data_IF_698305156286
#
_entry.id   IF_698305156286
#
_cell.length_a   1.000
_cell.length_b   1.000
_cell.length_c   1.000
_cell.angle_alpha   90.00
_cell.angle_beta   90.00
_cell.angle_gamma   90.00
#
_symmetry.space_group_name_H-M   'P 1'
#
loop_
_entity.id
_entity.type
_entity.pdbx_description
1 polymer ?
#
# COMPACT_ATOMS: atom_id res chain seq x y z
N UNK A 1 -15.47 7.18 6.85
CA UNK A 1 -16.19 8.17 5.81
C UNK A 1 -15.37 9.33 5.51
N UNK A 2 -14.72 9.20 4.05
CA UNK A 2 -14.24 10.59 3.67
C UNK A 2 -15.60 12.25 3.39
N UNK A 3 -14.34 12.92 4.24
CA UNK A 3 -15.20 14.22 4.04
C UNK A 3 -15.32 14.72 2.70
N UNK A 4 -16.47 15.79 2.49
CA UNK A 4 -16.83 16.04 1.15
C UNK A 4 -15.96 16.70 0.58
N UNK A 5 -14.90 17.34 1.47
CA UNK A 5 -13.66 18.09 0.83
C UNK A 5 -12.81 17.71 0.31
N UNK A 6 -12.69 16.16 0.68
CA UNK A 6 -11.66 15.22 0.02
C UNK A 6 -11.71 15.09 -1.52
N UNK A 7 -10.62 15.47 -2.35
CA UNK A 7 -10.33 15.58 -3.83
C UNK A 7 -10.86 14.21 -3.96
N UNK A 8 -11.46 13.13 -5.33
CA UNK A 8 -11.21 12.09 -5.31
C UNK A 8 -10.88 11.84 -6.85
N UNK A 9 -10.34 10.75 -7.25
CA UNK A 9 -9.82 10.38 -8.59
C UNK A 9 -10.75 9.69 -9.21
N UNK A 10 -10.28 9.69 -10.62
CA UNK A 10 -9.39 9.55 -10.79
C UNK A 10 -8.64 10.80 -11.43
N UNK A 11 -7.01 10.61 -11.42
CA UNK A 11 -6.26 11.45 -12.36
C UNK A 11 -6.60 11.44 -13.53
N UNK A 12 -6.38 12.98 -14.09
CA UNK A 12 -6.82 12.75 -15.76
C UNK A 12 -6.33 11.60 -16.54
N UNK A 13 -5.45 10.91 -16.44
CA UNK A 13 -5.21 10.00 -17.14
C UNK A 13 -5.87 8.53 -16.80
N UNK A 14 -6.43 8.72 -15.95
CA UNK A 14 -7.01 7.61 -15.27
C UNK A 14 -6.85 7.11 -13.41
N UNK A 15 -5.65 7.39 -14.10
CA UNK A 15 -4.95 6.79 -12.24
C UNK A 15 -5.47 7.01 -11.26
N UNK A 16 -5.35 5.86 -10.58
CA UNK A 16 -5.35 5.34 -9.20
C UNK A 16 -5.33 6.96 -8.00
N UNK A 17 -6.02 7.43 -7.63
CA UNK A 17 -5.89 8.69 -6.54
C UNK A 17 -6.90 9.06 -5.88
N UNK A 18 -7.05 9.30 -4.51
CA UNK A 18 -5.56 9.53 -4.15
C UNK A 18 -4.31 8.27 -4.16
N UNK A 19 -3.22 8.67 -3.61
CA UNK A 19 -2.27 7.23 -2.89
C UNK A 19 -3.03 6.69 -1.62
N UNK A 20 -3.17 7.62 -0.70
CA UNK A 20 -3.28 7.46 0.71
C UNK A 20 -4.23 8.10 1.13
N UNK A 21 -5.34 7.66 2.22
CA UNK A 21 -6.09 8.58 3.01
C UNK A 21 -5.58 8.60 4.90
N UNK A 22 -5.28 9.44 5.33
CA UNK A 22 -5.38 9.86 6.71
C UNK A 22 -5.90 10.67 7.40
N UNK A 23 -6.34 10.81 8.66
CA UNK A 23 -7.47 11.10 9.55
C UNK A 23 -6.56 12.74 9.61
N UNK A 24 -8.04 13.80 8.69
CA UNK A 24 -7.63 14.97 8.55
C UNK A 24 -9.47 16.01 8.98
N UNK A 25 -9.98 15.24 9.97
CA UNK A 25 -11.04 15.31 10.55
C UNK A 25 -11.11 15.96 12.17
N UNK A 26 -11.03 17.19 13.11
CA UNK A 26 -10.95 17.65 14.20
C UNK A 26 -9.76 17.22 14.59
N UNK A 27 -8.35 17.65 13.40
CA UNK A 27 -7.10 17.45 14.37
C UNK A 27 -6.79 18.64 15.30
N UNK A 28 -6.84 18.02 16.07
CA UNK A 28 -6.36 19.46 17.47
C UNK A 28 -4.03 19.52 17.27
N UNK A 29 -3.57 20.31 17.41
CA UNK A 29 -2.40 20.79 16.80
C UNK A 29 -2.38 22.76 17.35
N UNK A 30 -1.01 22.52 17.35
CA UNK A 30 -0.16 24.33 17.63
C UNK A 30 -1.15 25.44 16.68
N UNK A 31 -1.73 26.35 16.98
CA UNK A 31 -2.00 27.81 15.92
C UNK A 31 -1.04 28.61 16.67
N UNK A 32 -0.97 30.22 16.33
CA UNK A 32 -0.29 31.05 16.28
C UNK A 32 -0.63 31.60 17.71
N UNK A 33 0.28 32.13 18.26
CA UNK A 33 -0.18 32.51 19.92
C UNK A 33 0.77 31.96 20.79
N UNK A 34 0.88 30.51 20.46
CA UNK A 34 1.44 29.29 21.27
C UNK A 34 -0.05 29.12 22.36
N UNK A 35 -0.74 28.87 21.35
CA UNK A 35 -1.95 28.16 21.43
C UNK A 35 -2.20 26.81 20.42
N UNK A 36 -3.13 26.63 21.20
CA UNK A 36 -3.72 24.79 20.69
C UNK A 36 -5.44 25.17 20.08
N UNK A 37 -5.71 24.47 18.63
CA UNK A 37 -6.98 24.42 18.13
C UNK A 37 -7.18 23.41 17.67
N UNK A 38 -8.18 23.21 17.11
CA UNK A 38 -9.17 21.89 15.88
C UNK A 38 -9.08 22.93 15.36
N UNK A 39 -8.66 22.13 13.56
CA UNK A 39 -8.88 22.17 12.35
C UNK A 39 -9.33 20.88 11.50
N UNK A 40 -9.78 21.16 10.55
CA UNK A 40 -10.28 20.06 9.28
C UNK A 40 -9.90 20.10 8.48
N UNK A 41 -9.50 19.65 6.99
CA UNK A 41 -9.13 19.68 6.18
C UNK A 41 -7.69 18.19 5.35
N UNK A 42 -8.05 18.24 4.18
CA UNK A 42 -6.63 17.07 3.60
C UNK A 42 -5.88 17.79 3.94
N UNK A 43 -5.25 19.25 4.38
CA UNK A 43 -4.16 20.12 4.91
C UNK A 43 -3.72 19.40 6.65
N UNK A 44 -4.73 18.72 7.03
CA UNK A 44 -4.30 17.72 8.57
C UNK A 44 -4.07 16.52 8.09
N UNK A 45 -4.72 15.65 7.52
CA UNK A 45 -4.29 14.36 6.84
C UNK A 45 -2.90 14.63 6.43
N UNK A 46 -2.83 15.29 5.19
CA UNK A 46 -1.13 14.98 4.78
C UNK A 46 0.14 15.56 5.82
N UNK A 47 0.37 16.09 7.06
CA UNK A 47 1.21 16.10 7.75
C UNK A 47 1.18 15.15 9.05
N UNK A 48 0.27 14.33 9.17
CA UNK A 48 -0.14 13.29 9.74
C UNK A 48 0.67 11.91 8.85
N UNK A 49 0.31 11.63 7.39
CA UNK A 49 0.96 10.96 6.85
C UNK A 49 2.77 11.05 6.39
N UNK A 50 2.93 12.29 6.19
CA UNK A 50 4.21 12.80 6.29
C UNK A 50 5.34 12.48 7.95
N UNK A 51 4.56 12.97 9.09
CA UNK A 51 5.19 12.77 10.35
C UNK A 51 5.09 11.21 10.71
N UNK A 52 4.35 9.89 10.05
CA UNK A 52 4.23 8.62 10.19
C UNK A 52 5.84 8.21 9.30
N UNK A 53 5.78 8.82 7.81
CA UNK A 53 6.97 8.31 7.28
C UNK A 53 8.75 8.80 8.24
N UNK A 54 8.33 9.57 8.57
CA UNK A 54 9.47 10.52 9.40
C UNK A 54 9.84 9.18 10.76
N UNK A 55 8.71 8.54 10.98
CA UNK A 55 9.13 8.09 12.13
C UNK A 55 9.44 5.92 11.07
N UNK A 56 8.66 5.89 10.25
CA UNK A 56 9.01 4.37 9.47
C UNK A 56 10.28 4.83 8.88
N UNK A 57 10.89 6.16 8.85
CA UNK A 57 12.41 5.97 7.96
C UNK A 57 13.47 5.87 9.40
N UNK A 58 13.09 6.56 10.70
CA UNK A 58 13.88 6.49 11.41
C UNK A 58 13.85 4.42 11.85
N UNK A 59 12.63 4.02 11.95
CA UNK A 59 12.49 2.64 12.31
C UNK A 59 13.42 2.09 10.83
N UNK A 60 13.71 2.51 10.22
CA UNK A 60 13.81 1.36 9.04
C UNK A 60 15.57 1.45 8.93
N UNK A 61 16.00 2.70 9.20
CA UNK A 61 17.73 2.72 9.72
C UNK A 61 17.90 2.03 10.60
N UNK A 62 16.79 1.74 11.93
CA UNK A 62 17.14 1.37 13.11
C UNK A 62 17.08 -0.60 12.73
N UNK A 63 16.64 -0.87 11.86
CA UNK A 63 16.74 -2.38 11.47
C UNK A 63 17.22 -2.32 10.19
N UNK A 64 17.55 -1.57 9.40
CA UNK A 64 19.08 -1.69 8.15
C UNK A 64 20.21 -0.91 8.37
N UNK A 65 20.46 -0.09 9.18
CA UNK A 65 22.03 0.51 9.23
C UNK A 65 21.46 1.80 8.28
N UNK A 66 20.87 1.57 7.14
CA UNK A 66 20.37 2.89 6.45
C UNK A 66 19.33 3.45 6.10
N UNK A 67 19.09 4.40 5.31
CA UNK A 67 17.86 4.94 4.94
C UNK A 67 17.42 4.46 3.79
N UNK A 68 15.86 4.59 3.62
CA UNK A 68 15.03 3.59 2.62
C UNK A 68 15.18 4.57 1.41
N UNK A 69 15.33 3.84 0.04
CA UNK A 69 14.36 5.14 -1.03
C UNK A 69 12.93 4.95 -0.65
N UNK A 70 12.93 6.42 -1.75
CA UNK A 70 11.53 6.78 -1.36
C UNK A 70 10.65 5.74 -1.70
N UNK A 71 10.78 5.27 -3.22
CA UNK A 71 9.51 4.52 -3.61
C UNK A 71 9.64 3.05 -2.97
N UNK A 72 10.78 2.56 -2.09
CA UNK A 72 10.34 1.46 -1.37
C UNK A 72 9.49 2.05 -0.01
N UNK A 73 9.70 3.04 0.47
CA UNK A 73 9.03 3.40 1.80
C UNK A 73 7.10 3.53 0.99
N UNK A 74 7.28 4.64 0.12
CA UNK A 74 5.73 4.62 -0.24
C UNK A 74 5.19 3.08 -0.90
N UNK A 75 5.65 2.03 -1.19
CA UNK A 75 5.38 0.95 -1.43
C UNK A 75 4.91 0.09 -0.11
N UNK A 76 5.39 0.08 1.10
CA UNK A 76 5.68 -0.32 2.18
C UNK A 76 4.20 0.23 2.46
N UNK A 77 3.84 1.51 2.83
CA UNK A 77 2.71 2.46 2.98
C UNK A 77 1.39 2.19 2.43
N UNK A 78 1.57 2.29 0.91
CA UNK A 78 0.30 1.70 0.46
C UNK A 78 0.09 0.21 0.43
N UNK A 79 0.90 -0.81 0.60
CA UNK A 79 0.56 -2.35 0.73
C UNK A 79 -0.26 -2.84 1.76
N UNK A 80 -0.48 -1.72 2.98
CA UNK A 80 0.28 -2.18 4.21
C UNK A 80 -1.08 -1.41 4.59
N UNK A 81 -1.92 -0.25 4.23
CA UNK A 81 -3.24 0.22 4.41
C UNK A 81 -3.73 -0.48 4.99
N UNK A 82 -4.60 0.38 5.87
CA UNK A 82 -5.91 -0.80 6.02
C UNK A 82 -7.52 -0.20 5.04
N UNK A 83 -7.79 -0.96 4.07
CA UNK A 83 -8.45 -1.15 3.39
C UNK A 83 -9.86 -0.25 3.41
N UNK A 84 -10.53 0.94 3.07
CA UNK A 84 -11.56 1.48 3.14
C UNK A 84 -12.61 1.19 1.91
N UNK A 85 -13.72 1.13 2.27
CA UNK A 85 -14.60 1.79 0.93
C UNK A 85 -15.00 -0.21 -0.38
N UNK A 86 -14.80 0.29 -1.17
CA UNK A 86 -14.65 -0.86 -1.67
C UNK A 86 -13.78 -2.37 -1.45
N UNK A 87 -13.53 -3.30 -1.78
CA UNK A 87 -12.47 -4.49 -1.11
C UNK A 87 -11.33 -3.66 -2.93
N UNK A 88 -9.83 -3.74 -2.38
CA UNK A 88 -8.90 -2.98 -3.06
C UNK A 88 -8.75 -2.13 -3.18
N UNK A 89 -7.90 -1.55 -4.19
CA UNK A 89 -8.17 0.28 -4.48
C UNK A 89 -9.43 0.69 -4.95
N UNK A 90 -9.74 1.85 -4.26
CA UNK A 90 -11.13 2.98 -4.73
C UNK A 90 -10.49 4.48 -5.06
N UNK A 91 -11.46 4.94 -6.03
CA UNK A 91 -10.78 6.60 -6.21
C UNK A 91 -11.26 7.37 -4.86
N UNK A 92 -11.74 7.09 -3.97
CA UNK A 92 -12.34 7.99 -2.94
C UNK A 92 -11.10 7.75 -2.05
N UNK A 93 -10.31 6.18 -1.36
CA UNK A 93 -9.71 6.00 -0.53
C UNK A 93 -8.41 5.64 -0.95
N UNK A 94 -8.25 5.65 -2.22
CA UNK A 94 -6.71 5.14 -2.69
C UNK A 94 -6.32 3.66 -2.29
N UNK A 95 -5.16 3.40 -1.91
CA UNK A 95 -5.14 2.07 -0.95
C UNK A 95 -5.27 1.84 0.46
N UNK A 96 -6.21 3.17 0.87
CA UNK A 96 -6.94 2.75 1.84
C UNK A 96 -5.90 3.66 3.18
N UNK A 97 -6.39 3.75 4.26
CA UNK A 97 -5.78 4.46 5.60
C UNK A 97 -4.34 3.75 5.91
N UNK A 98 -3.29 4.89 5.19
CA UNK A 98 -2.17 4.63 6.50
C UNK A 98 -2.20 3.95 7.54
N UNK A 99 -1.48 2.82 7.67
CA UNK A 99 -1.10 2.17 8.89
C UNK A 99 0.09 2.11 9.09
N UNK A 100 0.95 2.89 10.29
CA UNK A 100 2.29 2.84 10.62
C UNK A 100 2.78 1.38 11.59
N UNK A 101 1.68 0.88 12.11
CA UNK A 101 2.30 -0.35 12.76
C UNK A 101 2.13 -1.82 11.49
N UNK A 102 0.97 -1.95 10.48
CA UNK A 102 1.54 -2.31 9.61
C UNK A 102 2.90 -2.48 8.31
N UNK A 103 2.99 -1.01 8.08
CA UNK A 103 4.31 -0.92 7.53
C UNK A 103 5.34 -1.38 8.23
N UNK A 104 5.52 -0.78 9.92
CA UNK A 104 6.59 -1.48 10.82
C UNK A 104 6.56 -2.85 10.68
N UNK A 105 5.99 -3.88 10.70
CA UNK A 105 5.90 -4.83 10.49
C UNK A 105 6.50 -5.43 9.34
N UNK A 106 6.53 -5.20 8.26
CA UNK A 106 6.79 -5.01 6.81
C UNK A 106 8.20 -4.87 6.98
N UNK A 107 8.86 -3.38 7.49
CA UNK A 107 10.36 -3.35 7.85
C UNK A 107 10.91 -4.12 8.51
N UNK A 108 10.32 -4.78 10.07
CA UNK A 108 11.23 -5.29 11.16
C UNK A 108 11.30 -6.73 10.62
N UNK A 109 10.01 -7.32 9.74
CA UNK A 109 10.52 -9.07 8.73
C UNK A 109 11.04 -8.62 7.45
N UNK A 110 11.54 -7.63 7.23
CA UNK A 110 11.89 -7.59 5.41
C UNK A 110 11.16 -8.14 4.80
N UNK A 111 9.72 -7.78 4.93
CA UNK A 111 8.65 -8.56 3.63
C UNK A 111 9.02 -7.28 2.47
N UNK A 112 10.02 -7.21 1.77
CA UNK A 112 10.53 -6.56 1.05
C UNK A 112 11.52 -7.19 0.03
N UNK A 113 11.63 -7.01 -1.28
CA UNK A 113 12.69 -7.20 -2.23
C UNK A 113 12.74 -5.90 -3.18
N UNK A 114 13.70 -5.70 -3.79
CA UNK A 114 14.17 -4.65 -5.10
C UNK A 114 15.16 -5.05 -6.20
N UNK A 115 14.55 -4.82 -7.56
CA UNK A 115 15.75 -5.31 -8.37
C UNK A 115 15.70 -4.22 -9.74
N UNK A 116 15.95 -4.93 -10.88
CA UNK A 116 15.58 -4.00 -12.30
C UNK A 116 15.15 -5.26 -13.67
N UNK A 117 14.22 -4.73 -14.30
CA UNK A 117 13.80 -5.35 -15.08
C UNK A 117 13.93 -4.58 -16.43
N UNK A 118 14.38 -5.03 -17.70
CA UNK A 118 14.42 -4.05 -18.97
C UNK A 118 13.43 -4.30 -19.81
N UNK A 119 12.90 -4.16 -20.71
CA UNK A 119 12.21 -4.30 -21.85
C UNK A 119 11.94 -5.80 -22.56
N UNK A 120 10.98 -6.44 -22.55
CA UNK A 120 10.54 -7.48 -22.69
C UNK A 120 11.22 -8.54 -22.04
N UNK A 121 12.11 -8.27 -20.82
CA UNK A 121 12.76 -9.15 -20.04
C UNK A 121 11.49 -9.44 -18.52
N UNK A 122 11.74 -10.60 -18.22
CA UNK A 122 11.08 -10.99 -17.01
C UNK A 122 11.71 -11.52 -15.70
N UNK A 123 11.77 -11.24 -14.57
CA UNK A 123 12.25 -11.76 -13.14
C UNK A 123 11.25 -12.25 -12.27
N UNK A 124 11.85 -13.72 -11.56
CA UNK A 124 11.26 -14.30 -10.85
C UNK A 124 11.10 -14.69 -9.50
N UNK A 125 10.92 -14.71 -8.78
CA UNK A 125 10.99 -15.06 -7.19
C UNK A 125 9.97 -15.83 -6.44
N UNK A 126 10.45 -16.87 -5.66
CA UNK A 126 9.74 -17.86 -4.60
C UNK A 126 9.40 -16.78 -3.63
N UNK A 127 7.64 -16.36 -3.57
CA UNK A 127 7.57 -16.13 -1.50
C UNK A 127 6.92 -17.08 -1.31
N UNK A 128 7.22 -17.33 -0.15
CA UNK A 128 6.30 -18.37 1.15
C UNK A 128 5.14 -17.74 1.78
N UNK A 129 4.19 -18.26 1.28
CA UNK A 129 3.45 -18.08 2.59
C UNK A 129 3.25 -18.84 3.76
N UNK A 130 3.43 -17.99 5.05
CA UNK A 130 3.53 -18.63 6.25
C UNK A 130 1.46 -19.19 6.06
N UNK A 131 1.54 -20.51 7.38
CA UNK A 131 0.30 -20.91 7.22
C UNK A 131 -0.48 -20.00 8.50
N UNK A 132 -1.74 -20.25 8.63
CA UNK A 132 -2.77 -20.03 9.27
C UNK A 132 -2.73 -18.28 9.54
N UNK A 133 -2.71 -17.89 7.59
CA UNK A 133 -2.62 -16.18 7.18
C UNK A 133 -4.32 -16.61 6.76
N UNK A 134 -4.66 -15.11 7.06
CA UNK A 134 -6.19 -14.83 6.39
C UNK A 134 -5.99 -14.14 5.72
N UNK A 135 -5.07 -13.22 5.29
CA UNK A 135 -4.60 -12.61 4.06
C UNK A 135 -3.03 -12.33 4.04
N UNK A 136 -2.64 -12.48 2.23
CA UNK A 136 -1.60 -12.12 2.19
C UNK A 136 -1.62 -10.75 0.78
N UNK A 137 -0.95 -10.01 0.75
CA UNK A 137 -0.58 -8.77 0.30
C UNK A 137 0.38 -8.87 -0.36
N UNK A 138 0.72 -8.99 -1.86
CA UNK A 138 2.09 -8.33 -2.78
C UNK A 138 1.83 -6.92 -3.59
N UNK A 139 2.53 -6.46 -3.11
CA UNK A 139 2.28 -4.74 -4.11
C UNK A 139 3.54 -4.69 -4.82
N UNK A 140 3.89 -4.83 -6.10
CA UNK A 140 4.42 -4.34 -7.24
C UNK A 140 4.98 -2.46 -7.28
N UNK A 141 5.87 -1.79 -6.93
CA UNK A 141 5.75 -0.20 -6.99
C UNK A 141 7.10 0.17 -7.83
N UNK A 142 7.02 0.88 -8.95
CA UNK A 142 8.20 2.07 -9.29
C UNK A 142 8.23 2.61 -9.65
N UNK A 143 9.44 3.48 -9.58
CA UNK A 143 9.40 5.46 -9.69
C UNK A 143 9.67 5.47 -11.06
N UNK A 144 8.56 5.49 -11.86
CA UNK A 144 8.79 5.98 -13.34
C UNK A 144 8.84 7.39 -13.38
N UNK A 145 9.90 7.16 -14.68
CA UNK A 145 10.38 8.26 -15.15
C UNK A 145 9.32 9.48 -15.72
N UNK A 146 9.58 10.93 -15.31
CA UNK A 146 8.43 12.16 -15.71
C UNK A 146 8.25 11.88 -17.22
N UNK A 147 6.79 11.65 -17.56
CA UNK A 147 6.07 12.02 -18.99
C UNK A 147 6.15 13.36 -19.39
N UNK A 148 6.03 13.87 -20.69
CA UNK A 148 6.26 14.62 -21.40
C UNK A 148 4.91 15.92 -20.85
N UNK A 149 5.16 16.81 -20.67
CA UNK A 149 3.99 18.07 -20.47
C UNK A 149 2.94 18.05 -21.18
N UNK A 150 1.88 17.63 -20.89
CA UNK A 150 0.55 17.72 -21.22
C UNK A 150 0.17 16.24 -22.50
N UNK A 151 1.60 15.22 -21.59
CA UNK A 151 1.08 13.90 -22.03
C UNK A 151 -0.16 13.34 -21.63
N UNK A 152 -1.00 12.58 -22.48
CA UNK A 152 -2.14 11.72 -22.63
C UNK A 152 -2.48 10.61 -21.39
N UNK A 153 -0.92 10.32 -21.12
CA UNK A 153 -1.08 9.50 -20.26
C UNK A 153 0.72 9.32 -19.59
N UNK A 154 0.52 9.06 -18.20
CA UNK A 154 1.72 9.88 -17.39
C UNK A 154 2.81 8.38 -17.40
N UNK A 155 2.54 6.97 -17.81
CA UNK A 155 2.86 6.20 -17.55
C UNK A 155 3.89 5.90 -18.38
N UNK A 156 5.15 5.56 -18.31
CA UNK A 156 6.06 5.98 -19.57
C UNK A 156 6.73 4.36 -19.24
N UNK A 157 7.08 3.64 -18.07
CA UNK A 157 7.81 2.31 -18.23
C UNK A 157 6.61 1.57 -17.36
N UNK A 158 5.87 0.65 -18.26
CA UNK A 158 5.07 -0.24 -17.46
C UNK A 158 5.63 -1.62 -17.40
N UNK A 159 5.52 -2.14 -16.11
CA UNK A 159 5.62 -3.19 -15.32
C UNK A 159 4.38 -4.39 -14.87
N UNK A 160 4.66 -5.33 -15.49
CA UNK A 160 3.50 -6.36 -15.18
C UNK A 160 3.62 -7.22 -13.72
N UNK A 161 3.02 -7.16 -12.90
CA UNK A 161 2.58 -8.58 -11.56
C UNK A 161 2.34 -9.39 -11.98
N UNK A 162 2.76 -10.76 -12.02
CA UNK A 162 1.44 -11.73 -11.86
C UNK A 162 1.89 -12.33 -10.66
N UNK A 163 1.62 -13.34 -9.88
CA UNK A 163 1.55 -14.25 -9.02
C UNK A 163 0.90 -15.72 -9.13
N UNK A 164 1.51 -16.77 -9.50
CA UNK A 164 1.12 -18.13 -9.79
C UNK A 164 1.24 -18.80 -8.27
N UNK A 165 -0.13 -19.34 -7.87
CA UNK A 165 -0.14 -20.26 -6.47
C UNK A 165 -0.02 -21.28 -6.45
N UNK A 166 0.24 -22.45 -5.38
CA UNK A 166 0.56 -23.47 -5.28
C UNK A 166 -0.64 -24.40 -6.16
N UNK A 167 -1.76 -24.20 -6.30
CA UNK A 167 -2.62 -24.68 -7.31
C UNK A 167 -2.46 -24.39 -8.62
N UNK A 168 -1.43 -23.76 -9.13
CA UNK A 168 -1.00 -23.37 -10.41
C UNK A 168 -1.85 -22.62 -10.81
N UNK A 169 -2.69 -21.62 -10.19
CA UNK A 169 -3.38 -20.63 -10.53
C UNK A 169 -2.64 -19.01 -10.66
N UNK A 170 -2.91 -18.47 -11.93
CA UNK A 170 -2.35 -16.92 -12.15
C UNK A 170 -3.38 -16.33 -11.33
N UNK A 171 -3.31 -15.56 -10.80
CA UNK A 171 -3.71 -14.33 -9.94
C UNK A 171 -2.76 -12.70 -10.85
N UNK A 172 -3.66 -11.77 -11.21
CA UNK A 172 -3.97 -10.78 -11.80
C UNK A 172 -3.77 -9.05 -10.33
N UNK A 173 -3.23 -8.30 -10.91
CA UNK A 173 -3.51 -7.03 -9.71
C UNK A 173 -4.76 -6.65 -9.72
N UNK A 174 -5.16 -5.73 -9.14
CA UNK A 174 -6.29 -4.88 -8.98
C UNK A 174 -6.32 -3.83 -10.10
N UNK A 175 -7.66 -4.01 -10.71
CA UNK A 175 -7.99 -2.40 -11.85
C UNK A 175 -9.12 -2.06 -11.83
N UNK A 176 -8.88 -0.53 -11.83
CA UNK A 176 -10.52 -0.05 -12.00
C UNK A 176 -10.65 0.67 -13.25
N UNK A 177 -12.19 0.53 -12.94
CA UNK A 177 -12.80 1.11 -14.26
C UNK A 177 -12.73 2.48 -14.09
N UNK A 178 -11.97 3.43 -14.90
CA UNK A 178 -11.86 5.15 -15.22
C UNK A 178 -12.62 5.39 -16.02
N UNK A 179 -13.37 4.76 -16.40
CA UNK A 179 -14.60 5.69 -17.63
C UNK A 179 -15.29 6.50 -16.67
N UNK A 180 -15.49 7.69 -17.21
CA UNK A 180 -15.99 8.81 -16.40
C UNK A 180 -17.61 8.68 -16.30
N UNK A 181 -18.15 7.73 -15.62
CA UNK A 181 -19.69 7.34 -15.08
C UNK A 181 -19.48 7.21 -13.31
N UNK A 182 -20.80 7.96 -12.74
CA UNK A 182 -20.79 7.71 -11.30
C UNK A 182 -20.56 6.13 -11.27
N UNK A 183 -21.46 5.05 -12.19
CA UNK A 183 -21.71 3.78 -12.10
C UNK A 183 -19.95 3.05 -12.02
N UNK A 184 -19.09 3.27 -12.97
CA UNK A 184 -17.71 2.85 -13.28
C UNK A 184 -16.81 3.30 -12.00
N UNK A 185 -16.64 4.62 -11.83
CA UNK A 185 -15.85 5.14 -11.07
C UNK A 185 -16.35 4.54 -9.26
N UNK A 186 -17.27 3.97 -9.44
CA UNK A 186 -17.66 3.56 -7.77
C UNK A 186 -18.07 2.12 -7.30
N UNK A 187 -17.44 1.66 -8.94
CA UNK A 187 -17.61 0.25 -9.00
C UNK A 187 -16.03 -0.44 -8.43
N UNK A 188 -16.17 -1.98 -7.66
CA UNK A 188 -15.05 -2.09 -6.83
C UNK A 188 -13.73 -2.38 -8.17
N UNK A 189 -13.16 -2.74 -7.45
CA UNK A 189 -12.01 -2.92 -7.87
C UNK A 189 -11.40 -4.87 -8.46
N UNK A 190 -10.98 -4.86 -9.47
CA UNK A 190 -11.68 -6.52 -10.38
C UNK A 190 -9.94 -6.77 -10.61
N UNK A 191 -9.84 -8.22 -10.97
CA UNK A 191 -8.58 -8.45 -10.99
C UNK A 191 -7.94 -8.26 -12.82
N UNK A 192 -7.23 -7.76 -12.73
CA UNK A 192 -6.73 -7.29 -14.17
C UNK A 192 -5.47 -7.35 -14.75
N UNK A 193 -5.40 -7.28 -15.93
CA UNK A 193 -3.90 -6.05 -16.28
C UNK A 193 -3.87 -4.64 -16.60
N UNK A 194 -3.03 -4.10 -15.59
CA UNK A 194 -3.40 -2.76 -15.36
C UNK A 194 -1.73 -2.07 -16.08
N UNK A 195 -2.04 -1.20 -17.36
CA UNK A 195 -1.30 -0.32 -18.34
C UNK A 195 -1.37 1.17 -18.10
N UNK A 196 -1.54 1.42 -16.63
CA UNK A 196 -2.06 2.97 -16.09
C UNK A 196 -1.15 3.47 -15.23
N UNK A 197 -1.29 2.52 -14.31
CA UNK A 197 -0.86 2.77 -13.02
C UNK A 197 0.90 2.29 -12.74
N UNK A 198 1.68 2.60 -12.34
CA UNK A 198 2.81 2.45 -11.88
C UNK A 198 3.64 1.67 -9.94
N UNK A 199 2.18 1.07 -10.16
CA UNK A 199 1.91 0.21 -8.82
C UNK A 199 0.64 -0.93 -8.97
N UNK A 200 1.04 -1.74 -8.51
CA UNK A 200 0.14 -3.08 -8.75
C UNK A 200 0.34 -3.86 -7.83
N UNK A 201 -1.33 -4.33 -7.50
CA UNK A 201 -1.02 -5.33 -5.82
C UNK A 201 -2.48 -6.06 -6.35
N UNK A 202 -1.82 -7.68 -5.59
CA UNK A 202 -2.60 -8.73 -5.82
C UNK A 202 -2.83 -8.82 -4.16
N UNK A 203 -4.07 -9.36 -3.85
CA UNK A 203 -4.31 -9.70 -2.66
C UNK A 203 -5.11 -11.12 -2.42
N UNK A 204 -4.57 -11.51 -1.69
CA UNK A 204 -5.06 -13.07 -1.30
C UNK A 204 -5.73 -13.09 0.21
N UNK A 205 -6.95 -13.68 0.39
CA UNK A 205 -8.17 -14.42 1.13
C UNK A 205 -8.02 -15.49 1.53
N UNK A 206 -7.33 -16.28 2.63
CA UNK A 206 -7.21 -17.51 3.39
C UNK A 206 -6.44 -17.84 2.41
N UNK A 207 -5.35 -17.40 1.95
CA UNK A 207 -3.92 -18.05 1.38
C UNK A 207 -3.98 -19.22 1.52
N UNK A 208 -3.72 -20.29 0.88
CA UNK A 208 -3.35 -21.81 1.10
C UNK A 208 -1.46 -21.69 1.59
N UNK A 209 -0.95 -21.64 2.45
CA UNK A 209 0.13 -22.05 2.96
C UNK A 209 1.26 -22.43 2.04
N UNK A 210 2.39 -22.10 1.33
CA UNK A 210 3.38 -22.68 0.39
C UNK A 210 4.05 -21.65 -0.38
N UNK A 211 4.48 -22.18 -1.98
CA UNK A 211 5.46 -21.54 -2.45
C UNK A 211 4.20 -20.59 -3.65
N UNK A 212 4.48 -19.66 -3.80
CA UNK A 212 3.97 -18.33 -4.63
C UNK A 212 4.65 -18.09 -5.56
N UNK A 213 4.73 -18.46 -6.91
CA UNK A 213 5.77 -17.76 -7.62
C UNK A 213 5.40 -16.40 -7.94
N UNK A 214 5.74 -15.33 -7.55
CA UNK A 214 6.41 -13.84 -8.36
C UNK A 214 7.02 -13.90 -9.21
N UNK A 215 6.13 -13.21 -10.46
CA UNK A 215 6.50 -12.77 -11.83
C UNK A 215 6.63 -11.61 -11.80
N UNK A 216 7.64 -10.48 -12.24
CA UNK A 216 7.81 -9.16 -12.61
C UNK A 216 8.10 -9.24 -14.11
N UNK A 217 7.26 -8.57 -15.31
CA UNK A 217 7.74 -8.55 -16.75
C UNK A 217 8.28 -7.07 -16.67
N UNK A 218 9.15 -6.52 -17.35
CA UNK A 218 9.01 -5.22 -18.22
C UNK A 218 7.74 -5.50 -19.32
N UNK A 219 7.18 -5.09 -19.61
CA UNK A 219 5.92 -4.99 -20.42
C UNK A 219 6.21 -4.07 -21.86
N UNK A 220 6.73 -2.95 -21.44
CA UNK A 220 6.77 -1.56 -22.33
C UNK A 220 7.77 -1.01 -21.10
N UNK A 221 9.40 -0.60 -21.48
CA UNK A 221 10.00 -0.52 -20.75
C UNK A 221 11.07 0.60 -21.36
N UNK A 222 10.45 1.83 -22.36
CA UNK A 222 11.52 2.41 -23.37
C UNK A 222 12.69 3.33 -22.75
N UNK A 223 12.10 3.32 -21.44
CA UNK A 223 13.36 4.71 -20.74
C UNK A 223 14.16 3.12 -19.38
N UNK A 224 14.54 2.29 -19.67
CA UNK A 224 14.98 0.75 -18.76
C UNK A 224 16.16 0.82 -18.79
N UNK A 225 17.20 0.06 -17.86
CA UNK A 225 16.22 -0.95 -16.95
C UNK A 225 15.05 0.05 -15.65
N UNK A 226 14.15 -0.47 -15.60
CA UNK A 226 13.09 -0.15 -15.08
C UNK A 226 13.28 -0.47 -13.59
N UNK A 227 14.01 0.25 -12.71
CA UNK A 227 13.98 -0.01 -10.71
C UNK A 227 12.54 -0.63 -10.63
N UNK A 228 12.36 -1.73 -9.28
CA UNK A 228 11.24 -1.70 -8.67
C UNK A 228 11.45 -2.05 -7.78
N UNK A 229 10.22 -1.98 -6.64
CA UNK A 229 9.98 -2.80 -5.55
C UNK A 229 8.74 -3.90 -5.41
N UNK A 230 8.82 -4.85 -4.58
CA UNK A 230 8.28 -5.45 -4.39
C UNK A 230 7.90 -5.53 -2.55
N UNK A 231 6.88 -4.84 -2.35
CA UNK A 231 6.38 -5.60 -0.47
C UNK A 231 5.43 -6.50 -0.83
N UNK A 232 5.69 -7.33 0.74
CA UNK A 232 4.50 -8.74 0.72
C UNK A 232 4.29 -8.32 2.42
N UNK A 233 3.10 -8.54 2.88
CA UNK A 233 2.21 -8.77 4.11
C UNK A 233 1.62 -9.54 4.07
N UNK A 234 1.75 -9.92 5.73
CA UNK A 234 0.37 -11.05 5.93
C UNK A 234 -0.44 -10.75 7.06
N UNK A 235 -1.49 -10.90 7.21
CA UNK A 235 -2.09 -11.14 8.27
C UNK A 235 -2.67 -12.57 8.51
N UNK A 236 -2.57 -12.42 9.81
CA UNK A 236 -2.79 -13.95 11.01
C UNK A 236 -4.54 -13.60 11.78
N UNK A 237 -5.08 -14.21 11.92
CA UNK A 237 -6.23 -14.44 13.28
C UNK A 237 -5.84 -14.48 14.49
N UNK A 238 -4.88 -13.63 14.78
CA UNK A 238 -4.22 -13.11 16.14
C UNK A 238 -5.17 -12.97 16.79
N UNK A 239 -5.35 -13.81 18.59
CA UNK A 239 -5.64 -13.46 19.18
C UNK A 239 -5.23 -12.42 19.81
N UNK A 240 -5.22 -11.17 19.56
CA UNK A 240 -4.17 -10.05 20.42
C UNK A 240 -5.14 -10.30 22.23
N UNK A 241 -4.44 -11.01 22.94
CA UNK A 241 -4.64 -10.48 24.12
C UNK A 241 -4.47 -8.56 24.52
N UNK A 242 -5.61 -8.32 24.91
CA UNK A 242 -5.67 -6.82 24.63
C UNK A 242 -5.44 -6.24 26.34
N UNK A 243 -5.57 -7.49 27.04
CA UNK A 243 -5.72 -7.55 28.04
C UNK A 243 -5.28 -9.01 28.97
N UNK A 244 -4.32 -9.45 30.13
CA UNK A 244 -3.26 -8.56 30.50
C UNK A 244 -2.12 -8.58 29.22
N UNK A 245 -1.57 -7.79 28.71
CA UNK A 245 -0.45 -7.66 28.24
C UNK A 245 1.13 -7.90 28.96
N UNK A 246 1.04 -8.01 30.18
CA UNK A 246 2.40 -8.46 31.14
C UNK A 246 2.76 -6.95 32.12
N UNK A 247 3.13 -7.22 32.88
CA UNK A 247 3.42 -6.31 33.78
C UNK A 247 2.26 -5.39 34.91
N UNK A 248 1.33 -5.44 34.27
CA UNK A 248 0.21 -5.58 35.34
C UNK A 248 -0.03 -6.33 36.86
N UNK A 249 -0.34 -5.31 37.56
CA UNK A 249 -1.05 -5.84 38.69
C UNK A 249 -2.06 -6.19 38.85
N UNK A 250 -1.88 -7.22 38.78
CA UNK A 250 -3.98 -7.46 39.21
C UNK A 250 -3.48 -7.32 40.36
N UNK A 251 -4.87 -6.71 40.76
CA UNK A 251 -5.52 -7.07 42.14
C UNK A 251 -6.08 -7.66 42.07
N UNK A 252 -5.98 -8.90 43.29
CA UNK A 252 -6.86 -9.90 44.23
C UNK A 252 -8.47 -9.79 43.96
N UNK A 253 -9.49 -10.27 42.77
CA UNK A 253 -11.02 -10.32 43.69
C UNK A 253 -10.84 -10.30 45.24
N UNK A 254 -11.19 -9.44 46.03
CA UNK A 254 -11.98 -9.90 47.14
C UNK A 254 -13.21 -10.40 46.69
N UNK A 255 -13.12 -11.72 47.24
CA UNK A 255 -14.76 -12.70 47.11
C UNK A 255 -14.70 -11.99 48.68
N UNK A 256 -16.29 -11.03 48.95
CA UNK A 256 -17.14 -10.55 49.91
C UNK A 256 -17.94 -12.11 49.72
#
# INVERSE_FOLDING_TARGET
VVVSSSSRGPAHDGRIKPDISAKGTNVTSTLDGNTYGVKSGTSMSCPGVSGTLAVLYEAFDDVQGDLPKSGLMKAIVLNTADDLGNVGPDFIHGWGRINARKAYEVIANLYFSSGSVADGDSVQFTLIVPTNKTKARVMLYWMDPEASVNASTALINDLDLTITDPSSTIHLPYLLDHTPSISALSAPAIPGVDHLNNMEQIEFFNPVSGNYLVKIKGFDVPSGPQEYFVVYWFESEDLTLTYPVGGESLVPFNTE
#
